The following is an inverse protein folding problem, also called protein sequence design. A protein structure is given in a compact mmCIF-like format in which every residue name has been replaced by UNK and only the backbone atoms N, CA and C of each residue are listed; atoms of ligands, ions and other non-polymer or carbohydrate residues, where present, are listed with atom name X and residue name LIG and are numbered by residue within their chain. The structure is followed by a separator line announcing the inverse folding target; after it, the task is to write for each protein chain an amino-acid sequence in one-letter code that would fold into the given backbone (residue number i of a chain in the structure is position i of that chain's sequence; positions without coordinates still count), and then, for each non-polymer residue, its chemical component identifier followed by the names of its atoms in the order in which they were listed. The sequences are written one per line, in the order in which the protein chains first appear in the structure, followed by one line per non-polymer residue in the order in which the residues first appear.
data_IF_494153897778
#
_entry.id   IF_494153897778
#
_cell.length_a   1.000
_cell.length_b   1.000
_cell.length_c   1.000
_cell.angle_alpha   90.00
_cell.angle_beta   90.00
_cell.angle_gamma   90.00
#
_symmetry.space_group_name_H-M   'P 1'
#
loop_
_entity.id
_entity.type
_entity.pdbx_description
1 polymer ?
#
# COMPACT_ATOMS: atom_id res chain seq x y z
N UNK A 1 -1.17 -5.26 -8.09
CA UNK A 1 -1.14 -4.81 -9.23
C UNK A 1 0.82 -4.34 -9.22
N UNK A 2 1.51 -5.13 -10.06
CA UNK A 2 2.53 -4.70 -10.56
C UNK A 2 3.37 -3.68 -11.65
N UNK A 3 4.21 -2.95 -11.80
CA UNK A 3 4.51 -2.37 -12.80
C UNK A 3 5.14 -3.17 -14.00
N UNK A 4 5.86 -2.74 -14.79
CA UNK A 4 6.93 -3.33 -15.60
C UNK A 4 8.02 -3.21 -15.09
N UNK A 5 8.57 -2.63 -13.99
CA UNK A 5 9.70 -3.10 -13.43
C UNK A 5 9.64 -4.31 -11.88
N UNK A 6 8.27 -4.81 -12.26
CA UNK A 6 7.67 -5.72 -11.24
C UNK A 6 7.67 -5.18 -9.87
N UNK A 7 7.61 -3.93 -9.47
CA UNK A 7 7.34 -3.59 -8.07
C UNK A 7 6.29 -3.32 -7.88
N UNK A 8 5.44 -3.61 -7.12
CA UNK A 8 4.17 -3.90 -6.65
C UNK A 8 3.64 -2.11 -6.58
N UNK A 9 2.49 -1.93 -6.89
CA UNK A 9 2.19 -0.10 -7.25
C UNK A 9 0.74 -0.39 -6.32
N UNK A 10 -0.14 -1.83 -6.17
CA UNK A 10 -1.14 -1.66 -5.47
C UNK A 10 -1.32 -2.63 -4.71
N UNK A 11 -2.12 -2.89 -3.95
CA UNK A 11 -2.91 -4.44 -3.43
C UNK A 11 -3.75 -4.26 -2.78
N UNK A 12 -4.73 -4.66 -3.00
CA UNK A 12 -6.50 -4.91 -2.41
C UNK A 12 -6.88 -5.69 -2.04
N UNK A 13 -7.45 -5.92 -0.65
CA UNK A 13 -7.42 -7.07 0.29
C UNK A 13 -8.85 -6.08 0.95
N UNK A 14 -9.45 -7.12 1.80
CA UNK A 14 -10.34 -6.70 2.96
C UNK A 14 -9.68 -6.45 3.92
N UNK A 15 -10.50 -5.58 4.72
CA UNK A 15 -10.08 -4.99 5.92
C UNK A 15 -11.51 -5.15 6.62
N UNK A 16 -11.26 -6.15 8.13
CA UNK A 16 -12.43 -6.71 8.74
C UNK A 16 -12.38 -6.18 10.04
N UNK A 17 -11.52 -4.84 10.41
CA UNK A 17 -12.03 -3.99 11.61
C UNK A 17 -12.42 -2.98 10.95
N UNK A 18 -13.14 -1.86 12.32
CA UNK A 18 -13.51 -0.73 12.25
C UNK A 18 -14.48 -0.81 10.90
N UNK A 19 -15.82 -1.37 11.01
CA UNK A 19 -17.08 -1.66 10.26
C UNK A 19 -16.69 -2.71 8.93
N UNK A 20 -15.75 -2.73 8.54
CA UNK A 20 -15.26 -3.25 7.59
C UNK A 20 -14.72 -2.48 5.94
N UNK A 21 -14.26 -2.69 4.86
CA UNK A 21 -14.31 -2.33 4.13
C UNK A 21 -13.31 -2.60 2.70
N UNK A 22 -13.74 -2.99 1.42
CA UNK A 22 -12.81 -2.74 0.27
C UNK A 22 -11.54 -2.04 0.55
N UNK A 23 -10.58 -2.36 0.66
CA UNK A 23 -9.99 -1.18 0.51
C UNK A 23 -8.38 -1.77 -0.61
N UNK A 24 -8.15 -0.82 -0.86
CA UNK A 24 -7.39 -0.16 -2.39
C UNK A 24 -5.75 0.65 -1.44
N UNK A 25 -4.67 -0.09 -1.21
CA UNK A 25 -3.53 0.36 -0.58
C UNK A 25 -2.43 0.66 -1.92
N UNK A 26 -2.23 2.14 -2.07
CA UNK A 26 -1.19 2.11 -3.19
C UNK A 26 0.29 2.22 -2.05
N UNK A 27 1.17 2.15 -3.04
CA UNK A 27 2.29 1.78 -2.82
C UNK A 27 3.36 2.56 -3.55
N UNK A 28 4.45 3.08 -2.92
CA UNK A 28 5.40 4.34 -3.42
C UNK A 28 6.43 4.18 -2.53
N UNK A 29 7.77 5.26 -3.50
CA UNK A 29 8.54 5.32 -2.25
C UNK A 29 9.93 4.31 -1.93
N UNK A 30 10.20 3.31 -3.13
CA UNK A 30 10.49 2.43 -3.02
C UNK A 30 12.18 2.77 -2.42
N UNK A 31 12.84 2.29 -0.90
CA UNK A 31 13.93 2.09 -0.44
C UNK A 31 14.46 0.80 -0.93
N UNK A 32 15.51 0.78 -0.36
CA UNK A 32 16.76 -0.29 -0.38
C UNK A 32 17.16 -0.72 1.02
N UNK A 33 17.09 -1.87 1.42
CA UNK A 33 17.91 -2.05 2.93
C UNK A 33 18.38 -4.00 2.79
N UNK A 34 19.66 -3.78 2.83
CA UNK A 34 20.51 -4.79 3.06
C UNK A 34 20.12 -6.17 1.49
N UNK A 35 19.62 -5.21 0.64
CA UNK A 35 20.19 -5.58 -0.88
C UNK A 35 18.31 -6.04 -1.29
N UNK A 36 17.82 -6.04 -0.39
CA UNK A 36 16.05 -6.20 -0.74
C UNK A 36 15.16 -4.51 -0.56
N UNK A 37 14.63 -4.42 -1.99
CA UNK A 37 14.16 -3.29 -2.50
C UNK A 37 12.70 -3.52 -1.52
N UNK A 38 12.01 -2.55 -0.96
CA UNK A 38 10.48 -2.61 -0.69
C UNK A 38 9.86 -1.19 -0.29
N UNK A 39 8.61 -1.11 -0.79
CA UNK A 39 8.05 -0.10 -0.75
C UNK A 39 7.83 0.55 1.21
N UNK A 40 8.51 1.97 0.46
CA UNK A 40 8.40 2.81 2.44
C UNK A 40 7.28 3.40 2.44
N UNK A 41 6.42 4.41 1.44
CA UNK A 41 5.33 4.02 1.77
C UNK A 41 4.51 3.84 1.15
N UNK A 42 3.17 3.47 2.44
CA UNK A 42 1.82 3.11 1.70
C UNK A 42 0.54 3.74 2.29
N UNK A 43 0.04 3.93 1.52
CA UNK A 43 -1.53 4.78 1.94
C UNK A 43 -2.79 3.64 1.33
N UNK A 44 -3.78 3.12 2.61
CA UNK A 44 -4.89 2.66 2.01
C UNK A 44 -5.92 3.71 1.72
N UNK A 45 -7.38 3.51 0.78
CA UNK A 45 -8.50 3.93 1.25
C UNK A 45 -9.21 3.16 1.04
N UNK A 46 -10.44 3.42 0.95
CA UNK A 46 -11.85 2.39 0.46
C UNK A 46 -12.00 2.28 -0.67
N UNK A 47 -11.85 1.15 -1.31
CA UNK A 47 -12.14 0.92 -2.64
C UNK A 47 -13.27 0.78 -3.41
N UNK A 48 -13.86 1.63 -4.18
CA UNK A 48 -15.10 1.59 -5.17
C UNK A 48 -15.34 0.38 -5.71
N UNK A 49 -16.57 0.16 -6.31
CA UNK A 49 -17.16 -0.77 -6.48
C UNK A 49 -16.62 -0.71 -8.72
N UNK A 50 -16.21 0.77 -8.73
CA UNK A 50 -15.52 0.60 -10.02
C UNK A 50 -13.78 0.22 -9.80
N UNK A 51 -13.36 -0.93 -8.43
CA UNK A 51 -12.32 -0.95 -8.65
C UNK A 51 -11.25 0.28 -8.14
N UNK A 52 -11.75 1.64 -8.08
CA UNK A 52 -10.76 2.57 -8.16
C UNK A 52 -10.91 3.16 -6.53
N UNK A 53 -9.57 3.58 -5.87
CA UNK A 53 -9.34 4.08 -4.40
C UNK A 53 -10.47 5.54 -4.42
N UNK A 54 -11.12 5.71 -2.89
CA UNK A 54 -11.09 7.20 -3.28
C UNK A 54 -11.03 7.95 -2.21
N UNK A 55 -9.83 8.50 -2.85
CA UNK A 55 -8.68 9.38 -1.74
C UNK A 55 -9.09 10.16 -0.75
N UNK A 56 -10.09 10.00 -1.09
CA UNK A 56 -10.88 10.95 0.69
C UNK A 56 -11.95 10.23 1.38
N UNK A 57 -11.77 9.68 2.65
CA UNK A 57 -10.79 9.73 3.58
C UNK A 57 -9.33 8.86 3.39
N UNK A 58 -7.94 9.72 3.53
CA UNK A 58 -7.13 8.38 3.72
C UNK A 58 -7.42 7.65 5.38
N UNK A 59 -7.34 6.59 4.74
CA UNK A 59 -8.08 5.32 5.86
C UNK A 59 -6.73 4.80 6.93
N UNK A 60 -5.72 4.46 6.46
CA UNK A 60 -4.57 4.10 6.51
C UNK A 60 -2.83 4.66 5.97
N UNK A 61 -2.02 5.24 6.65
CA UNK A 61 -1.15 6.03 6.75
C UNK A 61 0.20 5.10 7.02
N UNK A 62 1.35 4.38 6.32
CA UNK A 62 2.17 3.76 6.83
C UNK A 62 3.21 4.37 6.52
N UNK A 63 4.82 4.76 7.18
CA UNK A 63 5.52 5.41 6.67
C UNK A 63 6.91 4.42 7.79
N UNK A 64 7.38 3.88 6.72
CA UNK A 64 8.76 3.33 6.97
C UNK A 64 9.97 3.88 7.09
N UNK A 65 10.91 4.29 7.27
CA UNK A 65 12.27 5.25 7.80
C UNK A 65 13.61 4.23 7.48
N UNK A 66 13.19 3.80 8.34
CA UNK A 66 14.72 2.65 8.75
C UNK A 66 14.12 0.84 8.97
N UNK A 67 15.11 0.66 8.05
CA UNK A 67 14.86 -0.99 7.93
C UNK A 67 15.98 -1.91 8.21
N UNK A 68 16.37 -3.00 8.34
CA UNK A 68 17.51 -3.80 8.41
C UNK A 68 16.86 -5.30 8.60
N UNK A 69 17.46 -6.17 8.15
CA UNK A 69 17.05 -7.75 7.85
C UNK A 69 18.41 -8.68 8.58
N UNK A 70 17.94 -9.63 9.39
CA UNK A 70 19.12 -9.97 10.44
C UNK A 70 18.85 -11.91 9.87
#
# INVERSE_FOLDING_TARGET
FFGDDLLLRRHDYNVDVAGGFDAAQLVYDYIEADGIRLPSRRRAYTRGTDSRPRLDPLMVSIDISEVRFS
#
